data_IF_632048377789
#
_entry.id   IF_632048377789
#
_cell.length_a   1.000
_cell.length_b   1.000
_cell.length_c   1.000
_cell.angle_alpha   90.00
_cell.angle_beta   90.00
_cell.angle_gamma   90.00
#
_symmetry.space_group_name_H-M   'P 1'
#
loop_
_entity.id
_entity.type
_entity.pdbx_description
1 polymer ?
#
# COMPACT_ATOMS: atom_id res chain seq x y z
N UNK A 1 -14.33 15.90 2.93
CA UNK A 1 -13.62 16.08 4.41
C UNK A 1 -12.06 16.64 4.43
N UNK A 2 -11.82 17.27 5.09
CA UNK A 2 -10.82 18.03 5.40
C UNK A 2 -9.77 17.31 6.49
N UNK A 3 -8.21 16.91 6.52
CA UNK A 3 -7.80 16.04 7.36
C UNK A 3 -6.46 16.04 7.44
N UNK A 4 -6.06 17.31 7.85
CA UNK A 4 -4.29 17.65 8.23
C UNK A 4 -4.60 19.05 7.56
N UNK A 5 -3.11 19.95 7.65
CA UNK A 5 -3.23 21.20 6.76
C UNK A 5 -2.55 20.62 5.40
N UNK A 6 -0.75 20.92 5.72
CA UNK A 6 0.10 21.24 4.28
C UNK A 6 0.45 19.72 3.71
N UNK A 7 -0.03 18.67 4.99
CA UNK A 7 -0.04 16.99 4.17
C UNK A 7 -1.28 16.57 5.06
N UNK A 8 -1.71 15.46 4.05
CA UNK A 8 -2.79 14.87 4.86
C UNK A 8 -2.37 13.69 6.30
N UNK A 9 -3.63 13.91 6.86
CA UNK A 9 -3.25 13.01 8.45
C UNK A 9 -4.15 11.85 7.59
N UNK A 10 -3.53 10.61 7.60
CA UNK A 10 -3.79 9.73 7.05
C UNK A 10 -5.06 8.99 8.30
N UNK A 11 -4.29 8.58 9.65
CA UNK A 11 -5.57 8.65 10.24
C UNK A 11 -6.49 8.78 10.83
N UNK A 12 -6.85 10.40 10.95
CA UNK A 12 -7.61 11.13 10.66
C UNK A 12 -9.18 11.25 9.36
N UNK A 13 -8.36 10.90 8.27
CA UNK A 13 -8.56 10.74 6.89
C UNK A 13 -9.30 9.23 7.31
N UNK A 14 -9.19 8.42 7.44
CA UNK A 14 -9.31 6.95 7.12
C UNK A 14 -10.57 7.06 8.46
N UNK A 15 -10.23 7.83 9.63
CA UNK A 15 -11.50 7.55 10.72
C UNK A 15 -12.68 8.22 10.30
N UNK A 16 -12.61 9.58 9.76
CA UNK A 16 -13.27 10.17 8.96
C UNK A 16 -14.42 9.18 7.99
N UNK A 17 -13.70 8.24 6.89
CA UNK A 17 -14.53 8.24 5.87
C UNK A 17 -14.84 6.30 6.34
N UNK A 18 -14.62 5.94 7.61
CA UNK A 18 -14.99 4.77 8.71
C UNK A 18 -16.62 5.33 9.24
N UNK A 19 -16.28 6.73 9.93
CA UNK A 19 -17.48 7.40 10.60
C UNK A 19 -18.23 7.57 9.22
N UNK A 20 -18.75 8.04 7.81
CA UNK A 20 -19.33 7.85 7.05
C UNK A 20 -19.85 6.54 6.65
N UNK A 21 -19.12 5.04 7.13
CA UNK A 21 -19.72 4.13 6.48
C UNK A 21 -18.88 3.17 5.84
N UNK A 22 -17.91 3.83 5.13
CA UNK A 22 -17.18 3.48 4.50
C UNK A 22 -16.06 2.90 5.12
N UNK A 23 -16.10 1.14 5.19
CA UNK A 23 -15.40 0.33 6.03
C UNK A 23 -14.34 -0.77 4.89
N UNK A 24 -14.42 -0.47 3.96
CA UNK A 24 -13.70 -0.90 2.82
C UNK A 24 -12.97 -0.31 1.63
N UNK A 25 -11.76 0.03 2.08
CA UNK A 25 -11.29 1.23 1.09
C UNK A 25 -10.09 0.30 0.33
N UNK A 26 -10.35 0.56 -1.16
CA UNK A 26 -9.20 0.07 -2.34
C UNK A 26 -7.79 1.18 -2.86
N UNK A 27 -6.54 1.62 -2.02
CA UNK A 27 -5.61 2.17 -2.52
C UNK A 27 -4.83 1.86 -3.66
N UNK A 28 -4.69 2.56 -4.42
CA UNK A 28 -3.92 1.90 -5.59
C UNK A 28 -2.78 2.22 -5.91
N UNK A 29 -2.73 3.60 -4.98
CA UNK A 29 -1.20 4.09 -5.18
C UNK A 29 -1.09 5.61 -5.15
N UNK A 30 -0.17 6.32 -5.66
CA UNK A 30 0.93 5.67 -6.02
C UNK A 30 2.48 5.10 -4.71
N UNK A 31 3.67 5.06 -4.93
CA UNK A 31 4.27 4.39 -4.10
C UNK A 31 4.54 5.14 -2.52
N UNK A 32 5.22 6.32 -2.38
CA UNK A 32 4.97 7.40 -1.63
C UNK A 32 3.83 7.10 -0.67
N UNK A 33 2.48 7.19 -0.83
CA UNK A 33 0.95 6.84 -0.60
C UNK A 33 0.95 5.58 0.12
N UNK A 34 1.40 4.17 -0.48
CA UNK A 34 1.55 3.08 -0.28
C UNK A 34 2.32 2.93 0.71
N UNK A 35 3.42 3.76 1.16
CA UNK A 35 4.16 3.62 2.11
C UNK A 35 3.78 4.42 3.34
N UNK A 36 3.17 5.22 3.06
CA UNK A 36 2.94 6.15 4.00
C UNK A 36 1.68 5.48 5.05
N UNK A 37 1.23 4.64 4.35
CA UNK A 37 -0.32 3.87 4.78
C UNK A 37 0.53 2.56 5.60
N UNK A 38 1.50 1.77 5.22
CA UNK A 38 2.34 0.96 5.92
C UNK A 38 2.86 1.64 6.79
N UNK A 39 3.36 2.52 7.57
CA UNK A 39 4.18 3.59 8.20
C UNK A 39 3.26 4.04 9.47
N UNK A 40 1.44 3.92 8.77
CA UNK A 40 0.55 4.35 9.44
C UNK A 40 -0.21 2.91 10.00
N UNK A 41 0.58 1.94 9.59
CA UNK A 41 -0.39 0.36 10.08
C UNK A 41 -2.19 0.91 9.39
N UNK A 42 -2.39 0.96 8.46
CA UNK A 42 -3.41 0.91 8.01
C UNK A 42 -3.80 0.42 6.45
N UNK A 43 -2.72 -0.44 6.31
CA UNK A 43 -2.79 -1.76 5.67
C UNK A 43 -3.49 -2.94 6.17
N UNK A 44 -4.13 -3.63 5.83
CA UNK A 44 -4.74 -4.90 6.42
C UNK A 44 -3.90 -6.04 5.23
N UNK A 45 -4.25 -5.76 4.13
CA UNK A 45 -3.75 -6.86 2.55
C UNK A 45 -3.20 -5.57 1.34
N UNK A 46 -2.73 -6.93 0.79
CA UNK A 46 -1.37 -5.50 -0.06
C UNK A 46 -1.83 -7.01 -1.43
N UNK A 47 -2.21 -6.54 -2.34
CA UNK A 47 -2.37 -6.61 -3.69
C UNK A 47 -1.38 -6.63 -4.90
N UNK A 48 -0.57 -6.84 -5.67
CA UNK A 48 0.53 -6.78 -6.98
C UNK A 48 0.19 -7.45 -7.57
N UNK A 49 0.02 -7.06 -9.36
CA UNK A 49 0.23 -7.22 -10.11
C UNK A 49 1.68 -7.63 -10.44
N UNK A 50 1.95 -8.43 -11.11
CA UNK A 50 3.64 -8.67 -11.61
C UNK A 50 3.78 -9.29 -12.89
N UNK A 51 3.51 -8.01 -14.36
CA UNK A 51 3.58 -8.04 -15.52
C UNK A 51 5.09 -9.03 -16.11
N UNK A 52 5.15 -9.36 -17.42
CA UNK A 52 6.10 -9.78 -17.71
C UNK A 52 7.06 -9.09 -18.44
N UNK A 53 7.49 -7.77 -17.84
CA UNK A 53 7.74 -6.65 -18.59
C UNK A 53 9.00 -6.24 -17.41
N UNK A 54 10.42 -5.83 -17.39
CA UNK A 54 11.26 -5.22 -17.43
C UNK A 54 11.42 -3.41 -17.49
N UNK A 55 10.91 -2.96 -16.78
CA UNK A 55 11.60 -1.41 -17.08
C UNK A 55 12.43 -0.76 -16.56
N UNK A 56 13.16 -0.99 -15.57
CA UNK A 56 14.63 -0.26 -14.81
C UNK A 56 14.31 0.94 -14.49
N UNK A 57 15.47 1.77 -14.18
CA UNK A 57 15.37 3.12 -14.26
C UNK A 57 16.24 3.29 -13.00
N UNK A 58 16.93 3.78 -12.23
CA UNK A 58 17.15 4.27 -11.00
C UNK A 58 16.38 5.51 -10.46
N UNK A 59 15.60 5.70 -10.85
CA UNK A 59 14.79 6.33 -10.40
C UNK A 59 13.00 7.05 -10.72
N UNK A 60 13.13 5.49 -11.43
CA UNK A 60 11.36 5.14 -11.94
C UNK A 60 10.64 4.49 -10.32
N UNK A 61 9.76 5.16 -10.59
CA UNK A 61 8.80 4.92 -9.02
C UNK A 61 8.50 3.42 -9.11
N UNK A 62 8.56 3.12 -7.02
CA UNK A 62 8.67 1.73 -7.44
C UNK A 62 7.17 1.39 -6.27
N UNK A 63 6.83 0.09 -6.25
CA UNK A 63 5.65 -0.14 -5.19
C UNK A 63 5.62 0.67 -4.00
N UNK A 64 6.49 0.78 -3.20
CA UNK A 64 6.40 1.73 -2.32
C UNK A 64 7.68 2.82 -2.10
N UNK A 65 7.19 4.05 -2.11
CA UNK A 65 8.71 4.68 -2.14
C UNK A 65 8.98 5.76 -0.96
N UNK A 66 10.11 5.96 -0.74
CA UNK A 66 10.72 6.73 0.45
C UNK A 66 12.25 7.59 -0.31
N UNK A 67 12.24 8.87 0.61
CA UNK A 67 13.74 9.18 0.53
C UNK A 67 14.69 8.60 1.55
N UNK A 68 14.06 8.21 3.13
CA UNK A 68 15.11 7.66 3.86
C UNK A 68 14.85 5.97 3.75
N UNK A 69 15.85 5.52 4.24
CA UNK A 69 15.82 4.23 4.48
C UNK A 69 15.42 3.72 5.68
N UNK A 70 14.19 2.60 6.00
CA UNK A 70 13.55 2.20 7.05
C UNK A 70 13.61 1.13 7.77
N UNK A 71 14.19 0.98 8.86
CA UNK A 71 14.76 -0.09 9.61
C UNK A 71 13.82 -1.23 10.04
N UNK A 72 12.75 -0.90 10.25
CA UNK A 72 11.31 -1.69 10.72
C UNK A 72 10.45 -2.02 9.28
N UNK A 73 10.12 -3.21 8.52
CA UNK A 73 9.54 -3.69 7.92
C UNK A 73 8.02 -4.36 8.69
N UNK A 74 6.61 -4.39 8.17
CA UNK A 74 5.62 -5.38 8.35
C UNK A 74 5.83 -6.36 8.00
N UNK A 75 5.81 -7.56 8.39
CA UNK A 75 5.88 -8.80 8.14
C UNK A 75 4.77 -8.87 7.12
N UNK A 76 4.59 -9.79 5.96
CA UNK A 76 3.68 -9.74 4.60
C UNK A 76 3.61 -11.55 4.81
N UNK A 77 2.59 -11.82 5.19
CA UNK A 77 1.96 -13.44 4.77
C UNK A 77 1.73 -13.62 3.63
N UNK A 78 2.03 -14.12 2.56
CA UNK A 78 1.28 -14.55 1.35
C UNK A 78 0.95 -15.33 1.65
N UNK A 79 -0.52 -15.03 0.78
CA UNK A 79 -2.21 -15.34 0.71
C UNK A 79 -2.25 -16.37 0.12
N UNK A 80 -2.16 -15.95 -1.39
CA UNK A 80 -2.59 -16.06 -2.61
C UNK A 80 -1.67 -15.92 -3.89
N UNK A 81 -1.90 -16.69 -4.80
CA UNK A 81 -0.65 -16.51 -6.03
C UNK A 81 -1.52 -16.77 -7.43
N UNK A 82 -2.27 -15.98 -7.78
CA UNK A 82 -3.05 -16.50 -9.33
C UNK A 82 -2.24 -16.11 -10.36
N UNK A 83 -2.23 -17.24 -11.29
CA UNK A 83 -1.71 -16.48 -12.87
C UNK A 83 -3.14 -16.06 -13.29
N UNK A 84 -2.45 -14.42 -13.90
CA UNK A 84 -3.55 -14.00 -14.60
C UNK A 84 -3.07 -13.42 -15.94
N UNK A 85 -3.14 -13.93 -17.12
CA UNK A 85 -2.83 -13.41 -18.63
C UNK A 85 -1.38 -13.88 -18.30
N UNK A 86 -0.44 -13.18 -19.07
CA UNK A 86 1.03 -13.66 -18.91
C UNK A 86 1.64 -13.17 -17.52
N UNK A 87 1.27 -12.88 -16.38
CA UNK A 87 1.02 -12.11 -15.45
C UNK A 87 0.95 -12.50 -14.01
N UNK A 88 1.37 -12.69 -12.71
CA UNK A 88 0.77 -12.98 -11.13
C UNK A 88 -0.25 -11.83 -10.31
N UNK A 89 -0.78 -12.19 -10.15
CA UNK A 89 -1.69 -11.64 -9.11
C UNK A 89 -1.13 -12.25 -7.73
N UNK A 90 -0.34 -11.60 -6.72
CA UNK A 90 -0.21 -12.11 -5.60
C UNK A 90 -0.92 -11.54 -4.48
N UNK A 91 -0.93 -11.77 -3.66
CA UNK A 91 -2.61 -11.41 -2.15
C UNK A 91 -1.48 -11.64 -1.26
N UNK A 92 -1.41 -10.58 0.05
CA UNK A 92 -0.51 -10.65 0.85
C UNK A 92 -1.20 -9.98 1.96
N UNK A 93 -0.99 -10.52 3.09
CA UNK A 93 -1.96 -10.02 4.44
C UNK A 93 -0.71 -9.60 5.62
N UNK A 94 -1.08 -8.15 5.66
CA UNK A 94 -0.03 -7.81 6.67
C UNK A 94 -0.44 -9.24 8.39
N UNK A 95 0.82 -8.88 8.84
CA UNK A 95 0.44 -10.10 9.65
C UNK A 95 0.86 -8.51 11.11
N UNK A 96 -0.11 -9.17 11.85
CA UNK A 96 -0.46 -8.21 13.23
C UNK A 96 0.77 -8.73 14.25
N UNK A 97 1.73 -8.42 14.89
CA UNK A 97 2.56 -8.82 15.40
C UNK A 97 1.98 -8.64 17.09
#
# INVERSE_FOLDING_TARGET
>A
LTAGDERVDLLRAFATLQERGLERIMVEGGGELIFSLFEAGLLDELRVFVGPTVIGGRDAPTLADVEEFVAEFPALKLGDVDRLDDGVLLTWRVDER
#
